data_IF_509308944321
#
_entry.id   IF_509308944321
#
_cell.length_a   1.000
_cell.length_b   1.000
_cell.length_c   1.000
_cell.angle_alpha   90.00
_cell.angle_beta   90.00
_cell.angle_gamma   90.00
#
_symmetry.space_group_name_H-M   'P 1'
#
loop_
_entity.id
_entity.type
_entity.pdbx_description
1 polymer ?
#
# COMPACT_ATOMS: atom_id res chain seq x y z
N UNK A 1 -13.66 29.26 -21.36
CA UNK A 1 -12.58 28.37 -20.11
C UNK A 1 -12.22 27.99 -21.23
N UNK A 2 -10.67 27.20 -20.60
CA UNK A 2 -10.17 26.16 -21.34
C UNK A 2 -10.41 25.11 -20.89
N UNK A 3 -10.65 23.69 -21.23
CA UNK A 3 -11.32 22.42 -21.12
C UNK A 3 -9.86 21.94 -19.94
N UNK A 4 -8.89 22.30 -19.77
CA UNK A 4 -8.40 21.87 -18.84
C UNK A 4 -7.43 22.85 -17.65
N UNK A 5 -8.16 24.13 -17.28
CA UNK A 5 -7.80 24.71 -16.61
C UNK A 5 -8.63 23.73 -15.20
N UNK A 6 -7.93 23.52 -14.23
CA UNK A 6 -8.29 22.78 -12.92
C UNK A 6 -9.50 23.56 -12.44
N UNK A 7 -10.34 22.85 -11.31
CA UNK A 7 -11.44 23.73 -11.30
C UNK A 7 -10.75 24.02 -9.37
N UNK A 8 -11.44 25.56 -9.20
CA UNK A 8 -10.86 25.91 -7.49
C UNK A 8 -11.03 24.84 -6.79
N UNK A 9 -9.76 24.69 -6.38
CA UNK A 9 -9.45 23.37 -5.30
C UNK A 9 -9.44 24.22 -3.80
N UNK A 10 -10.13 23.10 -3.07
CA UNK A 10 -10.80 23.75 -1.59
C UNK A 10 -9.96 22.35 -0.88
N UNK A 11 -8.69 22.76 0.06
CA UNK A 11 -8.05 21.79 0.77
C UNK A 11 -9.29 20.87 1.57
N UNK A 12 -8.74 19.74 0.99
CA UNK A 12 -9.87 18.70 2.25
C UNK A 12 -9.73 18.61 3.75
N UNK A 13 -10.18 18.38 4.10
CA UNK A 13 -10.52 18.45 5.43
C UNK A 13 -9.49 17.27 6.24
N UNK A 14 -9.15 17.63 7.23
CA UNK A 14 -7.84 16.68 7.66
C UNK A 14 -8.76 15.62 8.49
N UNK A 15 -9.04 14.65 8.29
CA UNK A 15 -9.95 13.13 8.96
C UNK A 15 -8.98 12.91 10.21
N UNK A 16 -9.77 12.39 11.20
CA UNK A 16 -9.44 11.97 12.44
C UNK A 16 -8.72 10.57 12.12
N UNK A 17 -7.49 10.52 12.22
CA UNK A 17 -7.51 8.53 12.83
C UNK A 17 -8.05 7.70 13.08
N UNK A 18 -8.62 6.79 13.01
CA UNK A 18 -9.26 5.33 13.40
C UNK A 18 -8.40 4.46 14.54
N UNK A 19 -6.72 4.80 14.29
CA UNK A 19 -5.73 3.93 14.51
C UNK A 19 -5.89 4.91 15.64
N UNK A 20 -5.17 3.73 17.46
CA UNK A 20 -4.66 4.70 18.63
C UNK A 20 -3.15 4.96 17.97
N UNK A 21 -2.53 4.32 17.97
CA UNK A 21 -1.08 4.52 17.52
C UNK A 21 -0.55 4.37 15.79
N UNK A 22 0.57 4.76 15.63
CA UNK A 22 0.95 5.18 14.59
C UNK A 22 1.25 3.63 13.76
N UNK A 23 1.14 3.41 12.54
CA UNK A 23 1.26 2.42 11.72
C UNK A 23 2.48 1.97 11.75
N UNK A 24 2.46 0.50 11.90
CA UNK A 24 4.34 -0.48 12.14
C UNK A 24 4.32 -0.77 10.91
N UNK A 25 5.68 -0.91 10.92
CA UNK A 25 6.15 -1.29 9.34
C UNK A 25 5.86 -3.19 9.68
N UNK A 26 5.59 -3.36 8.53
CA UNK A 26 5.17 -5.01 7.71
C UNK A 26 3.96 -5.41 8.95
N UNK A 27 3.41 -4.24 9.34
CA UNK A 27 2.02 -4.63 10.03
C UNK A 27 0.96 -4.65 8.69
N UNK A 28 -0.12 -5.22 9.58
CA UNK A 28 -1.44 -5.20 8.32
C UNK A 28 -2.49 -4.53 8.53
N UNK A 29 -3.43 -3.80 8.09
CA UNK A 29 -4.19 -2.89 8.00
C UNK A 29 -5.55 -2.63 7.35
N UNK A 30 -6.68 -2.60 7.55
CA UNK A 30 -7.66 -2.58 6.37
C UNK A 30 -7.32 -0.68 6.10
N UNK A 31 -7.56 -0.89 4.49
CA UNK A 31 -7.58 0.62 4.15
C UNK A 31 -8.60 1.12 2.73
N UNK A 32 -9.20 2.25 3.16
CA UNK A 32 -10.36 2.54 2.20
C UNK A 32 -9.75 3.55 1.22
N UNK A 33 -9.77 3.16 0.05
CA UNK A 33 -9.02 3.34 -1.12
C UNK A 33 -10.01 4.43 -1.88
N UNK A 34 -9.98 5.28 -2.45
CA UNK A 34 -10.31 5.97 -3.11
C UNK A 34 -11.39 5.51 -4.22
N UNK A 35 -12.79 6.20 -3.70
CA UNK A 35 -14.20 6.19 -4.68
C UNK A 35 -13.83 6.93 -6.26
N UNK A 36 -12.88 7.43 -6.63
CA UNK A 36 -12.80 8.06 -7.84
C UNK A 36 -11.51 7.38 -8.55
N UNK A 37 -11.49 6.14 -8.37
CA UNK A 37 -9.79 5.13 -8.29
C UNK A 37 -10.30 4.82 -9.90
N UNK A 38 -9.79 4.87 -10.75
CA UNK A 38 -9.38 4.68 -12.42
C UNK A 38 -8.69 3.28 -12.47
N UNK A 39 -9.07 1.88 -12.78
CA UNK A 39 -8.53 1.37 -12.84
C UNK A 39 -7.52 1.13 -13.63
N UNK A 40 -6.08 0.42 -13.57
CA UNK A 40 -5.50 -0.72 -12.68
C UNK A 40 -5.36 0.13 -11.11
N UNK A 41 -6.18 1.36 -10.72
CA UNK A 41 -6.34 1.58 -9.25
C UNK A 41 -6.81 0.57 -8.42
N UNK A 42 -6.53 0.85 -7.11
CA UNK A 42 -7.03 -0.23 -6.09
C UNK A 42 -8.28 0.59 -5.69
N UNK A 43 -9.73 0.44 -5.69
CA UNK A 43 -10.78 1.28 -5.60
C UNK A 43 -11.84 0.90 -4.19
N UNK A 44 -11.44 -0.15 -3.56
CA UNK A 44 -12.52 -0.98 -2.65
C UNK A 44 -11.64 -1.14 -1.35
N UNK A 45 -12.15 -1.34 -0.46
CA UNK A 45 -11.41 -1.25 0.97
C UNK A 45 -10.72 -2.92 0.73
N UNK A 46 -9.10 -2.69 1.23
CA UNK A 46 -8.71 -4.11 1.17
C UNK A 46 -7.79 -4.07 2.76
N UNK A 47 -7.24 -4.94 2.40
CA UNK A 47 -6.37 -4.98 3.15
C UNK A 47 -4.85 -4.88 2.32
N UNK A 48 -3.95 -3.99 3.16
CA UNK A 48 -2.17 -3.47 2.54
C UNK A 48 -1.51 -3.94 4.10
N UNK A 49 -0.18 -4.03 3.71
CA UNK A 49 0.85 -4.29 4.64
C UNK A 49 1.71 -2.80 4.29
N UNK A 50 2.05 -2.71 5.40
CA UNK A 50 2.97 -0.82 5.36
C UNK A 50 4.41 -1.47 4.98
N UNK A 51 4.82 -0.48 4.14
CA UNK A 51 6.30 -0.33 4.05
C UNK A 51 7.33 0.44 4.59
N UNK A 52 6.41 1.74 4.94
CA UNK A 52 7.40 2.78 5.49
C UNK A 52 7.34 2.37 6.85
N UNK A 53 8.53 2.91 7.41
CA UNK A 53 9.46 3.07 8.81
C UNK A 53 9.47 4.18 9.50
N UNK A 54 8.99 4.80 10.80
CA UNK A 54 9.02 5.56 11.06
C UNK A 54 8.31 6.62 11.15
N UNK A 55 6.88 5.87 11.07
CA UNK A 55 5.50 5.90 10.70
C UNK A 55 4.95 7.24 11.71
N UNK A 56 4.72 7.91 11.03
CA UNK A 56 3.51 8.55 12.38
C UNK A 56 1.59 8.87 11.96
N UNK A 57 1.00 9.40 13.09
CA UNK A 57 -0.25 8.92 13.20
C UNK A 57 -1.16 10.21 12.01
N UNK A 58 0.03 11.31 11.28
CA UNK A 58 -1.00 12.19 10.86
C UNK A 58 0.27 12.26 9.57
N UNK A 59 1.16 11.99 9.35
CA UNK A 59 2.23 11.84 8.60
C UNK A 59 2.06 10.89 6.80
N UNK A 60 2.20 10.89 5.80
CA UNK A 60 2.08 9.90 4.90
C UNK A 60 2.69 8.05 5.39
N UNK A 61 1.64 7.56 4.90
CA UNK A 61 2.20 5.68 5.11
C UNK A 61 2.38 5.18 3.72
N UNK A 62 3.63 4.64 3.52
CA UNK A 62 3.50 4.14 2.36
C UNK A 62 3.25 2.75 2.55
N UNK A 63 2.04 1.82 1.73
CA UNK A 63 1.87 0.30 1.83
C UNK A 63 1.62 0.19 0.79
N UNK A 64 1.55 -1.62 0.21
CA UNK A 64 1.53 -2.67 -0.85
C UNK A 64 0.18 -2.91 -0.16
N UNK A 65 -1.13 -3.44 -1.40
CA UNK A 65 -1.74 -3.81 -1.24
C UNK A 65 -1.81 -5.53 -1.36
N UNK A 66 -2.89 -5.62 -0.45
CA UNK A 66 -2.71 -7.31 -0.75
C UNK A 66 -4.39 -7.44 -1.59
N UNK A 67 -4.61 -8.91 -2.20
CA UNK A 67 -5.20 -9.32 -2.72
C UNK A 67 -6.06 -11.27 -2.88
N UNK A 68 -7.27 -11.52 -2.69
CA UNK A 68 -6.82 -12.45 -2.74
C UNK A 68 -7.36 -13.42 -4.45
N UNK A 69 -6.69 -12.06 -5.49
CA UNK A 69 -6.96 -12.63 -6.48
C UNK A 69 -5.78 -12.92 -6.41
N UNK A 70 -5.56 -14.70 -7.14
CA UNK A 70 -4.24 -15.33 -7.18
C UNK A 70 -3.50 -14.35 -8.40
N UNK A 71 -1.95 -14.61 -8.03
CA UNK A 71 -1.34 -13.59 -8.49
C UNK A 71 -0.15 -14.63 -9.02
N UNK A 72 -0.09 -15.70 -9.21
CA UNK A 72 0.99 -16.93 -9.62
C UNK A 72 2.01 -16.54 -10.85
N UNK A 73 0.82 -15.62 -11.78
CA UNK A 73 1.52 -15.55 -12.95
C UNK A 73 2.35 -14.35 -13.28
N UNK A 74 2.28 -13.19 -12.13
CA UNK A 74 2.77 -12.11 -12.01
C UNK A 74 4.02 -12.58 -10.99
N UNK A 75 5.26 -11.66 -11.80
CA UNK A 75 6.76 -11.74 -11.05
C UNK A 75 6.17 -11.01 -9.96
N UNK A 76 5.16 -9.69 -9.93
CA UNK A 76 5.80 -8.41 -8.95
C UNK A 76 4.04 -9.49 -7.81
N UNK A 77 3.45 -10.55 -8.12
CA UNK A 77 2.80 -10.92 -6.50
C UNK A 77 3.76 -11.65 -6.08
N UNK A 78 3.49 -11.82 -4.50
CA UNK A 78 3.80 -12.98 -3.50
C UNK A 78 2.64 -13.26 -2.39
N UNK A 79 2.70 -14.46 -2.43
CA UNK A 79 1.67 -15.46 -1.78
C UNK A 79 2.32 -15.50 -0.18
N UNK A 80 1.09 -14.61 0.52
CA UNK A 80 1.31 -14.52 1.92
C UNK A 80 1.39 -15.61 3.01
N UNK A 81 2.09 -16.48 3.46
CA UNK A 81 2.26 -17.66 4.59
C UNK A 81 0.95 -17.54 5.25
N UNK A 82 0.25 -16.31 5.56
CA UNK A 82 -0.68 -16.05 6.49
C UNK A 82 -2.04 -15.77 5.91
N UNK A 83 -2.80 -15.98 6.78
CA UNK A 83 -4.34 -15.85 6.24
C UNK A 83 -4.68 -14.53 6.74
N UNK A 84 -5.38 -13.88 5.63
CA UNK A 84 -6.22 -12.45 6.41
C UNK A 84 -7.38 -12.58 6.20
N UNK A 85 -7.97 -12.57 7.23
CA UNK A 85 -9.82 -12.82 7.37
C UNK A 85 -10.09 -14.16 6.68
N UNK A 86 -8.87 -14.88 6.84
CA UNK A 86 -9.36 -16.43 6.81
C UNK A 86 -9.21 -16.59 5.29
N UNK A 87 -8.82 -15.98 4.32
CA UNK A 87 -8.50 -16.21 3.32
C UNK A 87 -7.36 -16.11 2.77
N UNK A 88 -6.47 -16.98 1.45
CA UNK A 88 -5.21 -17.11 1.12
C UNK A 88 -5.45 -15.67 0.33
N UNK A 89 -4.27 -14.72 0.65
CA UNK A 89 -3.63 -13.04 -0.04
C UNK A 89 -2.05 -13.67 -0.43
N UNK A 90 -2.11 -12.28 -1.63
CA UNK A 90 -1.15 -12.21 -2.72
C UNK A 90 -0.71 -10.56 -2.01
N UNK A 91 0.39 -10.35 -1.59
CA UNK A 91 0.86 -8.75 -2.00
C UNK A 91 1.10 -8.40 -3.55
N UNK A 92 0.78 -7.52 -4.11
CA UNK A 92 0.84 -6.94 -5.54
C UNK A 92 1.62 -6.06 -5.16
N UNK A 93 2.89 -6.11 -5.77
CA UNK A 93 4.10 -5.10 -5.01
C UNK A 93 4.27 -4.02 -6.54
N UNK A 94 3.87 -4.11 -7.18
CA UNK A 94 3.90 -3.21 -8.30
C UNK A 94 3.09 -1.95 -8.12
N UNK A 95 1.85 -2.10 -6.70
CA UNK A 95 0.96 -1.44 -6.90
C UNK A 95 1.24 -0.81 -5.60
N UNK A 96 2.24 0.60 -5.37
CA UNK A 96 2.43 1.42 -4.11
C UNK A 96 1.03 2.39 -4.18
N UNK A 97 1.01 2.71 -2.82
CA UNK A 97 0.45 4.15 -2.56
C UNK A 97 0.71 4.29 -1.17
N UNK A 98 1.07 5.46 -1.34
CA UNK A 98 1.54 6.53 -0.20
C UNK A 98 -0.05 7.21 0.38
N UNK A 99 -0.73 6.45 1.52
CA UNK A 99 -1.70 7.14 2.18
C UNK A 99 -1.90 7.88 3.47
N UNK A 100 -3.20 8.41 4.01
CA UNK A 100 -3.22 9.06 4.95
C UNK A 100 -3.55 7.87 6.02
N UNK A 101 -2.69 7.81 7.41
CA UNK A 101 -3.10 6.81 8.59
C UNK A 101 -4.32 6.86 8.70
N UNK A 102 -5.32 7.85 8.51
CA UNK A 102 -6.99 8.19 8.74
C UNK A 102 -7.74 7.12 7.59
N UNK A 103 -7.19 6.50 6.53
CA UNK A 103 -7.64 5.68 5.78
C UNK A 103 -7.73 4.37 6.62
N UNK A 104 -6.58 3.67 7.40
CA UNK A 104 -6.37 3.03 8.01
C UNK A 104 -6.86 2.59 9.62
N UNK A 105 -7.41 1.10 9.64
CA UNK A 105 -8.14 0.58 10.63
C UNK A 105 -7.82 -1.03 10.79
N UNK A 106 -8.01 -0.95 11.77
CA UNK A 106 -7.28 -2.44 12.22
C UNK A 106 -7.91 -3.45 11.86
N UNK A 107 -7.11 -4.84 11.34
CA UNK A 107 -7.46 -6.20 10.92
C UNK A 107 -7.99 -7.05 11.95
N UNK A 108 -9.48 -6.51 12.56
CA UNK A 108 -9.74 -7.32 13.60
C UNK A 108 -9.43 -7.53 14.80
N UNK A 109 -8.95 -8.53 15.58
CA UNK A 109 -8.59 -8.30 17.27
C UNK A 109 -7.16 -8.95 16.83
N UNK A 110 -6.37 -7.46 17.59
CA UNK A 110 -4.79 -7.88 17.80
C UNK A 110 -4.53 -7.14 16.35
N UNK A 111 -3.11 -7.43 16.45
CA UNK A 111 -2.31 -6.78 15.43
C UNK A 111 -1.85 -7.99 14.80
N UNK A 112 -1.72 -8.25 12.52
CA UNK A 112 -1.46 -8.72 12.45
C UNK A 112 0.02 -8.13 11.99
N UNK A 113 1.13 -9.34 11.61
CA UNK A 113 2.08 -8.64 11.18
C UNK A 113 3.00 -9.67 9.88
N UNK A 114 3.47 -9.55 9.21
CA UNK A 114 4.16 -10.20 7.97
C UNK A 114 5.47 -11.16 8.11
N UNK A 115 5.81 -12.19 8.45
CA UNK A 115 6.76 -12.72 8.93
C UNK A 115 7.94 -11.91 8.34
N UNK A 116 9.32 -11.63 9.08
CA UNK A 116 10.39 -10.82 8.42
C UNK A 116 10.92 -11.52 6.93
N UNK A 117 11.13 -12.91 6.94
CA UNK A 117 11.37 -13.24 5.73
C UNK A 117 10.59 -13.21 4.18
N UNK A 118 9.16 -13.02 4.60
CA UNK A 118 8.40 -12.39 3.58
C UNK A 118 8.30 -11.16 3.32
N UNK A 119 8.56 -10.45 4.53
CA UNK A 119 8.59 -8.95 3.94
C UNK A 119 9.57 -8.72 3.11
N UNK A 120 11.36 -9.48 3.44
CA UNK A 120 12.19 -8.81 3.17
C UNK A 120 11.79 -9.27 1.43
N UNK A 121 11.12 -10.47 1.55
CA UNK A 121 10.39 -11.01 -0.44
C UNK A 121 10.17 -10.04 -1.14
N UNK A 122 8.94 -9.79 -0.53
CA UNK A 122 7.93 -7.94 -0.98
C UNK A 122 8.77 -7.28 -1.09
N UNK A 123 9.70 -7.09 0.32
CA UNK A 123 10.48 -5.80 -0.49
C UNK A 123 11.34 -5.70 -1.60
N UNK A 124 12.04 -6.72 -2.02
CA UNK A 124 12.90 -7.22 -2.94
C UNK A 124 12.10 -6.76 -4.29
N UNK A 125 10.78 -7.62 -4.53
CA UNK A 125 9.91 -7.19 -5.22
C UNK A 125 9.39 -5.80 -5.96
N UNK A 126 9.27 -5.04 -4.44
CA UNK A 126 8.68 -3.42 -4.80
C UNK A 126 9.85 -2.97 -4.85
N UNK A 127 11.22 -3.30 -4.93
CA UNK A 127 12.28 -2.52 -5.23
C UNK A 127 13.38 -2.84 -6.42
N UNK A 128 12.73 -3.85 -6.80
CA UNK A 128 12.76 -4.30 -8.13
C UNK A 128 12.00 -4.06 -9.77
N UNK A 129 10.83 -3.30 -8.72
CA UNK A 129 10.06 -2.25 -10.03
C UNK A 129 10.36 -0.79 -10.14
N UNK A 130 10.88 -0.76 -9.07
CA UNK A 130 11.86 0.92 -9.15
C UNK A 130 13.35 0.88 -9.65
N UNK A 131 13.46 1.62 -10.74
CA UNK A 131 14.47 2.09 -10.83
C UNK A 131 16.24 2.21 -10.16
N UNK A 132 17.12 1.39 -9.67
CA UNK A 132 18.23 1.96 -9.47
C UNK A 132 19.18 3.11 -9.26
N UNK A 133 19.18 3.90 -9.06
CA UNK A 133 20.10 5.35 -9.29
C UNK A 133 21.22 5.43 -10.12
N UNK A 134 21.68 4.14 -10.69
CA UNK A 134 22.61 4.07 -11.49
C UNK A 134 22.33 3.47 -12.78
N UNK A 135 21.03 3.21 -13.06
CA UNK A 135 20.01 3.07 -14.22
C UNK A 135 19.40 4.26 -14.99
N UNK A 136 19.29 5.40 -13.92
CA UNK A 136 19.03 6.73 -14.70
C UNK A 136 20.12 7.36 -15.09
N UNK A 137 21.71 7.22 -14.99
CA UNK A 137 22.63 7.80 -15.45
C UNK A 137 23.36 6.64 -16.38
N UNK A 138 22.72 5.46 -16.90
CA UNK A 138 23.15 4.89 -17.81
C UNK A 138 22.75 5.44 -19.23
N UNK A 139 23.17 5.80 -20.32
CA UNK A 139 22.81 5.94 -21.58
C UNK A 139 21.84 4.70 -22.30
N UNK A 140 21.81 3.89 -22.25
CA UNK A 140 21.04 3.05 -22.52
C UNK A 140 20.04 2.60 -21.59
N UNK A 141 19.97 2.79 -20.84
CA UNK A 141 19.36 2.85 -19.08
C UNK A 141 17.32 2.78 -19.56
#
# INVERSE_FOLDING_TARGET
MPPFAPPPFERPPRVPPRLVAAPKLAHIYWCDFWRDAQLPEMWKTRPVMVLSYKNTLHGPCLVVPLTTGVQDASRWGWELSISIDGQRSWAVCNHLYTVAPSRLSQLGIGMTRVPHTEFNEILKRVTAWLPRPFDIDTPDG
#
